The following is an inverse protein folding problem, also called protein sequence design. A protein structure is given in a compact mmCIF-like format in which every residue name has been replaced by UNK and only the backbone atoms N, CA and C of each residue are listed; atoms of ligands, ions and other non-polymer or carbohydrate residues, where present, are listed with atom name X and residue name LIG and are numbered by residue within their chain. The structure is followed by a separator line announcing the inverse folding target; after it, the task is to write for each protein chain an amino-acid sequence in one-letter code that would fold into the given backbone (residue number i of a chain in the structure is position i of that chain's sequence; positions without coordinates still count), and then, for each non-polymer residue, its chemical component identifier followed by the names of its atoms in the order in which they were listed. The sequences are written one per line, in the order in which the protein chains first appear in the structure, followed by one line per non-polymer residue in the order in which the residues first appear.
data_IF_703243425459
#
_entry.id   IF_703243425459
#
_cell.length_a   1.000
_cell.length_b   1.000
_cell.length_c   1.000
_cell.angle_alpha   90.00
_cell.angle_beta   90.00
_cell.angle_gamma   90.00
#
_symmetry.space_group_name_H-M   'P 1'
#
loop_
_entity.id
_entity.type
_entity.pdbx_description
1 polymer ?
#
# COMPACT_ATOMS: atom_id res chain seq x y z
N UNK A 1 -9.94 -13.90 16.37
CA UNK A 1 -9.94 -12.36 16.03
C UNK A 1 -8.72 -12.55 14.95
N UNK A 2 -9.53 -12.60 13.42
CA UNK A 2 -8.56 -13.13 12.49
C UNK A 2 -8.36 -11.75 12.07
N UNK A 3 -7.21 -11.31 11.98
CA UNK A 3 -6.29 -10.70 11.40
C UNK A 3 -6.34 -10.32 10.11
N UNK A 4 -7.36 -9.88 9.44
CA UNK A 4 -7.78 -9.67 7.90
C UNK A 4 -6.59 -9.06 6.95
N UNK A 5 -5.63 -10.14 6.41
CA UNK A 5 -4.12 -10.35 5.60
C UNK A 5 -4.37 -9.00 4.17
N UNK A 6 -4.78 -8.20 4.49
CA UNK A 6 -4.57 -7.12 3.16
C UNK A 6 -3.21 -6.28 3.25
N UNK A 7 -3.08 -6.82 1.83
CA UNK A 7 -1.20 -6.26 1.51
C UNK A 7 -0.68 -4.68 2.35
N UNK A 8 -0.30 -4.87 2.80
CA UNK A 8 0.47 -3.84 3.80
C UNK A 8 1.42 -2.92 2.20
N UNK A 9 0.49 -1.66 1.84
CA UNK A 9 1.39 -0.77 1.32
C UNK A 9 2.76 0.06 2.17
N UNK A 10 3.59 0.09 1.42
CA UNK A 10 5.05 0.39 2.39
C UNK A 10 4.73 1.64 1.43
N UNK A 11 5.23 3.30 2.47
CA UNK A 11 5.62 4.32 1.76
C UNK A 11 7.00 4.51 1.39
N UNK A 12 7.20 5.10 -0.16
CA UNK A 12 8.38 4.61 -0.80
C UNK A 12 9.62 5.49 -0.10
N UNK A 13 9.21 6.79 0.70
CA UNK A 13 9.63 7.44 1.39
C UNK A 13 10.51 6.89 2.60
N UNK A 14 9.85 6.95 3.60
CA UNK A 14 10.18 5.97 4.55
C UNK A 14 9.86 4.67 5.15
N UNK A 15 9.83 3.95 4.52
CA UNK A 15 9.60 2.29 4.26
C UNK A 15 8.31 1.98 5.34
N UNK A 16 7.37 2.85 5.83
CA UNK A 16 6.61 2.66 6.78
C UNK A 16 5.04 2.47 5.90
N UNK A 17 4.19 1.56 7.05
CA UNK A 17 2.96 1.34 6.53
C UNK A 17 1.93 2.67 6.41
N UNK A 18 1.53 2.36 4.78
CA UNK A 18 0.66 3.73 4.49
C UNK A 18 -0.83 2.96 5.44
N UNK A 19 -1.17 3.81 5.29
CA UNK A 19 -3.31 3.72 5.37
C UNK A 19 -4.41 3.94 3.95
N UNK A 20 -4.65 2.67 3.69
CA UNK A 20 -5.49 2.97 2.59
C UNK A 20 -7.08 3.83 3.00
N UNK A 21 -7.09 4.93 1.87
CA UNK A 21 -8.36 5.86 2.06
C UNK A 21 -9.10 5.41 0.69
N UNK A 22 -10.25 4.91 1.32
CA UNK A 22 -11.41 4.67 -0.22
C UNK A 22 -12.18 6.24 0.18
N UNK A 23 -12.51 6.88 -0.62
CA UNK A 23 -13.42 8.16 -1.06
C UNK A 23 -13.89 8.09 -2.58
N UNK A 24 -15.30 8.45 -2.31
CA UNK A 24 -16.32 8.15 -3.37
C UNK A 24 -15.85 7.47 -5.01
N UNK A 25 -15.14 6.04 -4.48
CA UNK A 25 -14.77 5.19 -5.43
C UNK A 25 -13.20 5.26 -5.89
N UNK A 26 -12.44 6.14 -5.66
CA UNK A 26 -11.17 6.33 -5.59
C UNK A 26 -10.76 5.25 -4.24
N UNK A 27 -9.03 5.45 -4.74
CA UNK A 27 -8.26 4.44 -3.42
C UNK A 27 -6.92 5.67 -3.36
N UNK A 28 -7.04 6.42 -2.12
CA UNK A 28 -5.60 6.72 -1.86
C UNK A 28 -4.87 6.22 -0.48
N UNK A 29 -3.29 6.52 -0.33
CA UNK A 29 -3.09 5.93 0.39
C UNK A 29 -2.15 7.49 1.63
N UNK A 30 -2.52 7.34 2.81
CA UNK A 30 -2.01 8.25 3.48
C UNK A 30 -0.66 7.61 4.26
N UNK A 31 0.59 8.51 4.53
CA UNK A 31 1.07 8.25 5.24
C UNK A 31 1.55 8.67 6.58
N UNK A 32 0.68 8.04 7.82
CA UNK A 32 0.57 8.90 9.01
C UNK A 32 1.94 9.05 9.73
N UNK A 33 3.39 8.62 8.69
CA UNK A 33 4.65 8.91 9.83
C UNK A 33 5.41 10.14 8.68
N UNK A 34 4.65 10.35 7.55
CA UNK A 34 5.04 11.54 6.70
C UNK A 34 4.28 12.76 7.17
N UNK A 35 3.22 12.14 7.15
CA UNK A 35 1.28 12.98 7.40
C UNK A 35 1.38 13.91 6.23
N UNK A 36 1.26 12.85 4.98
CA UNK A 36 1.22 13.14 3.72
C UNK A 36 0.75 12.28 2.74
N UNK A 37 -0.09 12.57 1.97
CA UNK A 37 -0.97 11.67 0.68
C UNK A 37 -0.18 10.96 -0.29
N UNK A 38 -0.08 9.96 -0.16
CA UNK A 38 0.92 9.20 -1.54
C UNK A 38 0.05 8.64 -2.11
N UNK A 39 0.21 9.29 -3.88
CA UNK A 39 -0.60 9.27 -4.98
C UNK A 39 -0.66 7.18 -5.06
N UNK A 40 -1.26 7.22 -5.74
CA UNK A 40 -1.75 5.37 -5.77
C UNK A 40 -0.44 5.08 -7.06
N UNK A 41 0.11 6.07 -8.09
CA UNK A 41 0.67 5.35 -8.84
C UNK A 41 2.42 5.84 -8.63
N UNK A 42 3.00 6.54 -7.22
CA UNK A 42 3.94 6.09 -6.83
C UNK A 42 4.43 4.63 -6.01
N UNK A 43 3.01 4.33 -5.13
CA UNK A 43 2.89 3.71 -3.91
C UNK A 43 2.75 2.19 -4.83
N UNK A 44 2.52 2.39 -6.12
CA UNK A 44 1.96 0.90 -7.50
C UNK A 44 3.57 0.78 -7.69
N UNK A 45 4.13 1.66 -7.77
CA UNK A 45 5.87 1.58 -8.97
C UNK A 45 6.86 0.75 -7.28
N UNK A 46 6.67 1.37 -6.32
CA UNK A 46 7.21 0.95 -4.94
C UNK A 46 6.68 -0.57 -4.64
N UNK A 47 4.96 -1.03 -4.71
CA UNK A 47 4.99 -2.26 -4.12
C UNK A 47 4.84 -3.39 -5.52
N UNK A 48 4.56 -2.59 -6.79
CA UNK A 48 5.26 -3.91 -7.88
C UNK A 48 6.39 -4.21 -7.52
N UNK A 49 7.41 -3.97 -6.92
CA UNK A 49 8.77 -4.42 -6.58
C UNK A 49 8.52 -5.22 -5.48
N UNK A 50 7.55 -4.97 -4.78
CA UNK A 50 7.35 -5.75 -3.65
C UNK A 50 6.01 -7.18 -3.86
N UNK A 51 5.38 -7.25 -4.96
CA UNK A 51 4.28 -8.23 -5.55
C UNK A 51 5.11 -8.84 -6.73
N UNK A 52 5.98 -8.67 -7.77
CA UNK A 52 6.80 -9.55 -7.97
C UNK A 52 6.75 -10.74 -7.25
N UNK A 53 7.33 -10.66 -5.78
CA UNK A 53 7.78 -11.38 -4.93
C UNK A 53 6.38 -12.33 -4.44
N UNK A 54 5.22 -11.79 -4.53
CA UNK A 54 4.22 -12.33 -3.86
C UNK A 54 3.50 -13.38 -4.61
N UNK A 55 3.89 -13.55 -6.48
CA UNK A 55 2.86 -14.25 -7.52
C UNK A 55 3.45 -15.41 -7.42
N UNK A 56 3.76 -16.33 -6.32
CA UNK A 56 3.15 -17.77 -6.42
C UNK A 56 2.45 -18.41 -5.13
N UNK A 57 1.35 -17.96 -4.55
CA UNK A 57 0.62 -18.33 -4.21
C UNK A 57 -1.24 -17.94 -4.88
N UNK A 58 -1.51 -18.47 -6.12
CA UNK A 58 -2.47 -18.68 -5.91
C UNK A 58 -2.97 -19.88 -7.28
N UNK A 59 -3.25 -21.19 -6.46
CA UNK A 59 -3.45 -22.19 -7.77
C UNK A 59 -5.03 -22.15 -7.88
#
# INVERSE_FOLDING_TARGET
MSDSQNPVMLCPDCGKPLEELVACGARDYFCNSCNELKSKTRVREAAAALLAAQSKENH
#
